data_IF_152782035097
#
_entry.id   IF_152782035097
#
_cell.length_a   1.000
_cell.length_b   1.000
_cell.length_c   1.000
_cell.angle_alpha   90.00
_cell.angle_beta   90.00
_cell.angle_gamma   90.00
#
_symmetry.space_group_name_H-M   'P 1'
#
loop_
_entity.id
_entity.type
_entity.pdbx_description
1 polymer ?
#
# COMPACT_ATOMS: atom_id res chain seq x y z
N UNK A 1 18.32 12.98 16.68
CA UNK A 1 18.49 11.94 17.63
C UNK A 1 17.34 10.73 16.53
N UNK A 2 18.17 9.93 16.49
CA UNK A 2 17.32 8.92 15.21
C UNK A 2 17.07 7.74 16.21
N UNK A 3 15.56 7.23 16.21
CA UNK A 3 14.86 6.04 16.69
C UNK A 3 14.56 5.37 15.36
N UNK A 4 14.72 4.16 15.41
CA UNK A 4 14.40 3.01 14.53
C UNK A 4 13.72 1.70 14.89
N UNK A 5 12.39 1.55 14.60
CA UNK A 5 11.35 0.14 15.46
C UNK A 5 11.16 -0.65 13.76
N UNK A 6 11.27 -2.28 13.95
CA UNK A 6 10.08 -2.75 13.87
C UNK A 6 9.02 -3.43 14.40
N UNK A 7 8.02 -2.67 14.11
CA UNK A 7 7.05 -3.08 15.38
C UNK A 7 6.48 -4.35 15.29
N UNK A 8 6.46 -4.87 14.27
CA UNK A 8 6.03 -6.22 14.07
C UNK A 8 4.58 -6.27 13.45
N UNK A 9 3.83 -7.59 13.12
CA UNK A 9 2.24 -7.19 12.45
C UNK A 9 1.94 -7.46 14.03
N UNK A 10 -0.05 -7.61 13.80
CA UNK A 10 -0.20 -7.28 14.91
C UNK A 10 -1.06 -8.72 15.73
N UNK A 11 -0.99 -9.86 14.70
CA UNK A 11 -1.19 -11.11 14.96
C UNK A 11 0.04 -11.75 15.72
N UNK A 12 1.52 -11.34 15.31
CA UNK A 12 2.60 -11.68 16.84
C UNK A 12 2.29 -10.71 17.87
N UNK A 13 2.48 -9.22 17.62
CA UNK A 13 2.44 -8.99 18.93
C UNK A 13 0.88 -8.38 19.80
N UNK A 14 0.04 -8.51 19.06
CA UNK A 14 -1.21 -8.31 20.03
C UNK A 14 -1.76 -7.05 19.64
N UNK A 15 -0.86 -5.60 19.60
CA UNK A 15 -1.04 -4.41 19.07
C UNK A 15 -0.52 -3.70 18.14
N UNK A 16 -1.81 -2.84 17.99
CA UNK A 16 -1.69 -1.97 16.64
C UNK A 16 -0.57 -1.37 16.37
N UNK A 17 0.30 -1.03 15.44
CA UNK A 17 1.56 -0.53 14.85
C UNK A 17 1.27 1.00 15.50
N UNK A 18 -0.17 1.55 15.08
CA UNK A 18 -0.11 2.95 15.24
C UNK A 18 0.08 3.06 16.81
N UNK A 19 -0.61 2.46 17.49
CA UNK A 19 -0.58 2.36 18.84
C UNK A 19 0.48 2.43 19.46
N UNK A 20 1.43 1.75 19.03
CA UNK A 20 2.93 1.14 19.55
C UNK A 20 4.12 2.80 19.04
N UNK A 21 3.85 3.04 17.86
CA UNK A 21 4.13 4.26 17.34
C UNK A 21 4.04 5.92 18.50
N UNK A 22 2.49 5.91 18.09
CA UNK A 22 1.97 7.05 18.89
C UNK A 22 2.41 6.58 20.71
N UNK A 23 3.12 5.95 20.77
CA UNK A 23 3.24 5.59 22.75
C UNK A 23 4.52 5.84 22.55
N UNK A 24 5.57 5.79 21.57
CA UNK A 24 7.12 5.88 21.50
C UNK A 24 7.14 7.52 20.97
N UNK A 25 6.01 7.90 20.40
CA UNK A 25 6.09 9.65 19.92
C UNK A 25 6.28 10.63 21.00
N UNK A 26 4.89 10.49 21.76
CA UNK A 26 4.22 11.06 23.29
C UNK A 26 5.53 11.12 24.27
N UNK A 27 6.08 9.93 24.52
CA UNK A 27 7.55 9.85 25.11
C UNK A 27 9.12 10.48 24.32
N UNK A 28 9.06 10.49 23.62
CA UNK A 28 10.38 11.20 22.85
C UNK A 28 10.47 12.56 22.24
N UNK A 29 11.64 13.24 22.29
CA UNK A 29 11.30 14.73 21.23
C UNK A 29 11.60 14.16 19.93
N UNK A 30 10.73 14.18 19.15
CA UNK A 30 10.94 13.95 17.57
C UNK A 30 9.86 14.99 16.88
N UNK A 31 10.69 15.04 15.69
CA UNK A 31 10.39 16.37 14.98
C UNK A 31 9.71 15.85 13.87
N UNK A 32 9.49 14.26 12.96
CA UNK A 32 8.90 13.85 12.40
C UNK A 32 9.35 12.55 12.11
N UNK A 33 8.02 11.20 11.41
CA UNK A 33 8.12 9.95 11.46
C UNK A 33 8.21 9.64 9.82
N UNK A 34 9.53 8.76 9.93
CA UNK A 34 8.98 8.16 8.24
C UNK A 34 8.22 6.71 8.72
N UNK A 35 7.71 6.58 8.11
CA UNK A 35 7.05 4.93 7.78
C UNK A 35 7.31 4.39 6.40
N UNK A 36 7.80 3.44 6.42
CA UNK A 36 8.12 2.35 5.00
C UNK A 36 7.57 1.11 5.42
N UNK A 37 6.36 0.59 4.01
CA UNK A 37 5.88 -0.34 4.69
C UNK A 37 5.48 -1.06 3.20
N UNK A 38 5.43 -1.61 2.86
CA UNK A 38 4.77 -2.89 1.70
C UNK A 38 3.72 -2.45 0.85
N UNK A 39 3.38 -2.28 -0.42
CA UNK A 39 1.65 -1.80 -0.66
C UNK A 39 1.82 -2.84 -1.47
N UNK A 40 -0.02 -3.00 -1.88
CA UNK A 40 -0.44 -3.86 -2.85
C UNK A 40 0.11 -2.84 -4.03
N UNK A 41 0.19 -3.77 -5.33
CA UNK A 41 0.44 -3.22 -6.52
C UNK A 41 -1.44 -2.93 -7.18
N UNK A 42 -1.80 -1.98 -7.83
CA UNK A 42 -2.86 -2.18 -9.68
C UNK A 42 -2.33 -2.78 -10.35
N UNK A 43 -0.85 -2.88 -10.53
CA UNK A 43 -0.23 -3.10 -11.97
C UNK A 43 1.16 -4.29 -11.59
N UNK A 44 1.21 -5.26 -12.44
CA UNK A 44 2.19 -6.50 -12.21
C UNK A 44 3.50 -5.30 -12.52
N UNK A 45 3.50 -4.55 -13.43
CA UNK A 45 4.38 -3.73 -13.35
C UNK A 45 5.79 -3.11 -12.55
N UNK A 46 4.61 -2.55 -12.23
CA UNK A 46 4.87 -1.36 -10.39
C UNK A 46 5.34 -2.22 -9.88
N UNK A 47 5.32 -3.54 -9.20
CA UNK A 47 5.71 -5.03 -8.85
C UNK A 47 7.24 -4.71 -8.69
N UNK A 48 7.57 -4.26 -7.09
CA UNK A 48 9.28 -4.17 -6.87
C UNK A 48 9.46 -2.92 -8.01
N UNK A 49 9.58 -2.06 -8.21
CA UNK A 49 9.97 -1.52 -9.61
C UNK A 49 9.70 0.29 -9.15
N UNK A 50 8.84 -0.04 -7.97
CA UNK A 50 8.38 1.74 -7.85
C UNK A 50 8.19 1.99 -6.24
N UNK A 51 9.08 3.23 -5.95
CA UNK A 51 8.31 3.65 -4.47
C UNK A 51 7.75 4.87 -4.83
N UNK A 52 6.51 4.92 -4.03
CA UNK A 52 5.28 6.00 -3.60
C UNK A 52 5.72 6.65 -2.32
N UNK A 53 6.09 7.80 -2.44
CA UNK A 53 6.35 8.72 -0.86
C UNK A 53 4.63 9.94 -0.83
N UNK A 54 4.35 10.05 0.03
CA UNK A 54 3.54 10.45 0.41
C UNK A 54 3.42 11.08 2.18
N UNK A 55 2.80 12.31 2.05
CA UNK A 55 2.53 13.26 3.40
C UNK A 55 1.18 12.78 4.26
N UNK A 56 0.31 12.36 3.31
CA UNK A 56 -0.97 12.09 3.87
C UNK A 56 -1.04 11.23 4.85
N UNK A 57 0.07 9.86 5.61
CA UNK A 57 0.17 8.87 5.87
C UNK A 57 -0.41 7.54 5.27
N UNK A 58 -0.57 6.99 6.26
CA UNK A 58 -0.36 5.44 5.63
C UNK A 58 -1.46 4.22 6.34
N UNK A 59 -2.50 3.82 5.61
CA UNK A 59 -2.76 2.62 6.50
C UNK A 59 -2.52 1.14 6.45
N UNK A 60 -1.41 0.53 7.25
CA UNK A 60 -1.10 -0.69 7.30
C UNK A 60 -1.43 -1.60 7.31
N UNK A 61 -1.54 -2.83 6.25
CA UNK A 61 -2.43 -3.68 6.33
C UNK A 61 -3.53 -2.96 5.12
N UNK A 62 -4.33 -2.34 4.27
CA UNK A 62 -5.27 -1.68 3.71
C UNK A 62 -5.46 -2.72 2.22
N UNK A 63 -4.03 -2.61 1.63
CA UNK A 63 -3.60 -3.41 0.50
C UNK A 63 -3.91 -4.89 0.10
N UNK A 64 -3.74 -5.53 1.94
CA UNK A 64 -4.38 -7.18 2.02
C UNK A 64 -6.38 -6.98 2.40
N UNK A 65 -6.73 -6.36 2.57
CA UNK A 65 -8.18 -6.25 2.95
C UNK A 65 -8.45 -5.97 4.69
N UNK A 66 -7.33 -5.84 5.63
CA UNK A 66 -6.50 -5.75 6.62
C UNK A 66 -6.78 -4.58 7.17
N UNK A 67 -7.41 -3.29 7.11
CA UNK A 67 -7.46 -1.99 7.34
C UNK A 67 -7.19 -1.95 8.93
N UNK A 68 -6.13 -1.39 9.23
CA UNK A 68 -5.17 -1.02 10.22
C UNK A 68 -5.81 0.58 10.89
N UNK A 69 -5.38 1.17 12.37
CA UNK A 69 -5.60 2.42 12.26
C UNK A 69 -4.67 3.22 11.47
N UNK A 70 -5.03 4.21 10.75
CA UNK A 70 -4.05 5.07 10.43
C UNK A 70 -3.34 5.51 10.78
N UNK A 71 -1.56 5.91 10.00
CA UNK A 71 -0.40 6.42 10.73
C UNK A 71 -0.50 7.46 9.74
N UNK A 72 -1.19 8.73 10.45
CA UNK A 72 -0.70 10.29 9.58
C UNK A 72 -0.60 11.42 10.50
N UNK A 73 -0.13 12.18 10.34
CA UNK A 73 0.34 13.76 11.14
C UNK A 73 -1.01 14.09 11.82
N UNK A 74 -1.87 13.98 11.92
CA UNK A 74 -3.15 14.41 12.54
C UNK A 74 -3.48 13.60 14.16
N UNK A 75 -3.29 12.40 14.01
CA UNK A 75 -3.48 11.33 14.42
C UNK A 75 -1.92 10.80 15.46
N UNK A 76 -0.76 11.48 15.08
CA UNK A 76 0.40 11.08 15.89
C UNK A 76 0.96 12.84 16.35
N UNK A 77 0.13 13.24 15.91
CA UNK A 77 0.67 15.13 16.06
C UNK A 77 1.99 15.56 15.94
N UNK A 78 2.87 15.16 15.40
CA UNK A 78 3.78 15.43 13.97
C UNK A 78 4.02 14.84 12.56
N UNK A 79 4.71 15.84 11.88
CA UNK A 79 4.56 15.01 10.53
C UNK A 79 5.00 13.75 10.44
N UNK A 80 4.26 12.99 9.00
CA UNK A 80 4.59 11.51 8.96
C UNK A 80 4.86 11.84 7.60
N UNK A 81 5.91 10.81 7.05
CA UNK A 81 6.23 10.74 6.09
C UNK A 81 6.16 9.19 5.41
N UNK A 82 5.33 8.57 4.57
CA UNK A 82 5.57 7.52 4.30
C UNK A 82 5.91 7.01 3.08
N UNK A 83 6.81 5.97 3.26
CA UNK A 83 7.38 5.56 1.63
C UNK A 83 6.90 4.15 1.55
N UNK A 84 6.05 3.99 0.03
CA UNK A 84 5.82 2.94 0.20
C UNK A 84 6.09 1.86 -0.87
N UNK A 85 6.49 0.75 -0.95
CA UNK A 85 7.44 -0.08 -2.22
C UNK A 85 5.99 -1.25 -2.40
N UNK A 86 5.50 -1.28 -3.78
CA UNK A 86 4.48 -2.34 -4.09
C UNK A 86 5.58 -3.81 -4.12
N UNK A 87 5.04 -4.89 -3.14
CA UNK A 87 5.82 -5.98 -2.85
C UNK A 87 4.53 -6.82 -3.13
N UNK A 88 3.39 -6.50 -3.78
CA UNK A 88 2.43 -7.63 -3.15
C UNK A 88 1.27 -7.51 -4.91
N UNK A 89 0.84 -8.13 -5.23
CA UNK A 89 0.04 -8.16 -6.12
C UNK A 89 -1.22 -9.26 -5.76
N UNK A 90 -2.50 -8.67 -6.26
CA UNK A 90 -3.47 -9.73 -6.37
C UNK A 90 -4.03 -10.42 -7.91
N UNK A 91 -4.36 -11.81 -7.59
CA UNK A 91 -4.45 -12.91 -8.39
C UNK A 91 -5.37 -12.27 -9.95
N UNK A 92 -6.33 -11.25 -9.04
CA UNK A 92 -7.14 -10.86 -10.09
C UNK A 92 -6.45 -10.16 -11.05
N UNK A 93 -5.78 -8.80 -10.49
CA UNK A 93 -4.29 -8.17 -11.30
C UNK A 93 -3.43 -8.64 -11.83
N UNK A 94 -2.69 -9.89 -11.67
CA UNK A 94 -2.06 -10.67 -12.46
C UNK A 94 -3.04 -11.06 -13.87
N UNK A 95 -4.38 -11.61 -13.54
CA UNK A 95 -5.04 -12.03 -14.64
C UNK A 95 -5.60 -11.16 -15.58
N UNK A 96 -5.99 -9.76 -15.01
CA UNK A 96 -6.49 -9.07 -15.77
C UNK A 96 -5.18 -8.71 -16.73
N UNK A 97 -3.92 -8.32 -16.04
CA UNK A 97 -2.53 -7.88 -16.61
C UNK A 97 -2.40 -8.73 -18.04
N UNK A 98 -2.39 -10.17 -17.90
CA UNK A 98 -2.12 -11.20 -18.36
C UNK A 98 -2.93 -11.05 -19.83
N UNK A 99 -4.37 -10.78 -19.70
CA UNK A 99 -5.55 -10.98 -20.88
C UNK A 99 -5.61 -9.43 -21.61
N UNK A 100 -5.00 -8.42 -20.60
CA UNK A 100 -4.93 -7.30 -21.58
C UNK A 100 -4.01 -7.12 -22.22
N UNK A 101 -2.69 -7.63 -22.37
CA UNK A 101 -1.93 -7.76 -22.65
C UNK A 101 -1.86 -9.11 -23.78
N UNK A 102 -2.47 -9.33 -24.26
CA UNK A 102 -2.79 -10.70 -25.01
C UNK A 102 -3.90 -10.18 -26.03
N UNK A 103 -4.52 -9.49 -25.60
CA UNK A 103 -5.95 -8.88 -26.03
C UNK A 103 -5.08 -8.21 -27.03
N UNK A 104 -4.18 -7.03 -26.95
CA UNK A 104 -3.39 -5.81 -27.59
C UNK A 104 -2.57 -6.80 -28.13
N UNK A 105 -2.16 -7.83 -27.85
CA UNK A 105 -1.28 -8.34 -29.19
C UNK A 105 -1.95 -9.09 -30.30
N UNK A 106 -3.28 -9.18 -29.94
CA UNK A 106 -3.93 -9.96 -31.05
C UNK A 106 -4.48 -8.76 -31.86
N UNK A 107 -4.27 -7.68 -31.38
CA UNK A 107 -5.26 -6.37 -32.54
C UNK A 107 -6.00 -5.68 -31.96
N UNK A 108 -6.43 -5.99 -30.98
CA UNK A 108 -7.61 -5.66 -30.38
C UNK A 108 -7.34 -3.98 -29.86
N UNK A 109 -7.86 -2.85 -29.95
CA UNK A 109 -7.85 -1.44 -29.24
C UNK A 109 -7.95 -1.54 -28.03
N UNK A 110 -7.28 -0.42 -27.31
CA UNK A 110 -6.98 -0.81 -25.96
C UNK A 110 -8.95 -0.34 -25.15
N UNK A 111 -9.82 0.47 -26.01
CA UNK A 111 -11.28 0.41 -25.77
C UNK A 111 -11.74 -0.79 -25.50
N UNK A 112 -11.83 -1.47 -26.63
CA UNK A 112 -12.53 -2.90 -26.87
C UNK A 112 -11.86 -4.18 -25.78
N UNK A 113 -10.43 -4.06 -25.43
CA UNK A 113 -9.85 -4.48 -24.47
C UNK A 113 -10.45 -4.23 -23.14
N UNK A 114 -10.31 -3.16 -22.56
CA UNK A 114 -11.08 -2.07 -21.22
C UNK A 114 -13.03 -2.67 -20.89
N UNK A 115 -13.40 -2.81 -22.10
CA UNK A 115 -15.06 -3.17 -22.17
C UNK A 115 -15.25 -4.71 -21.99
N UNK A 116 -14.03 -5.83 -22.90
CA UNK A 116 -14.41 -6.62 -22.26
C UNK A 116 -13.53 -7.13 -21.12
N UNK A 117 -12.77 -6.74 -20.32
CA UNK A 117 -12.31 -7.07 -18.74
C UNK A 117 -12.98 -6.15 -18.06
N UNK A 118 -13.47 -5.15 -18.17
CA UNK A 118 -14.29 -4.90 -16.89
C UNK A 118 -15.87 -5.43 -16.73
N UNK A 119 -16.16 -5.77 -17.78
CA UNK A 119 -17.35 -6.84 -17.87
C UNK A 119 -17.04 -8.39 -16.89
N UNK A 120 -15.70 -8.89 -16.54
CA UNK A 120 -15.53 -9.86 -16.61
C UNK A 120 -14.64 -10.34 -15.40
N UNK A 121 -13.55 -9.33 -15.04
CA UNK A 121 -12.61 -9.03 -14.08
C UNK A 121 -12.59 -7.65 -13.61
N UNK A 122 -12.52 -7.13 -12.40
CA UNK A 122 -11.91 -5.83 -11.83
C UNK A 122 -10.61 -6.42 -11.05
N UNK A 123 -10.11 -5.19 -11.19
CA UNK A 123 -8.96 -5.15 -10.69
C UNK A 123 -8.96 -5.14 -9.41
N UNK A 124 -8.63 -5.61 -8.56
CA UNK A 124 -8.47 -5.54 -6.97
C UNK A 124 -8.68 -3.80 -7.21
N UNK A 125 -9.37 -3.14 -6.37
CA UNK A 125 -9.05 -1.79 -5.52
C UNK A 125 -8.02 -2.21 -4.52
N UNK A 126 -7.07 -2.13 -4.63
CA UNK A 126 -6.17 -1.97 -3.30
C UNK A 126 -6.10 -0.43 -2.68
N UNK A 127 -7.07 -0.29 -1.94
CA UNK A 127 -7.02 0.98 -1.11
C UNK A 127 -6.17 1.23 -0.48
N UNK A 128 -5.89 2.77 -1.37
CA UNK A 128 -4.34 3.08 0.04
C UNK A 128 -4.98 4.04 0.72
#
# INVERSE_FOLDING_TARGET
KICAIAPGVLSQTGMETCDIIRNIVCKGDFDCIIVIDSLCSTHTERLCHTIQVTDTGISPGAGVGNRRKEINGDVMGIPVIAIGVPTVVSMATVAYDCIEETLLKQGFSQEETDIFLNGQIQRSVCDT
#
